data_IF_204724965607
#
_entry.id   IF_204724965607
#
_cell.length_a   1.000
_cell.length_b   1.000
_cell.length_c   1.000
_cell.angle_alpha   90.00
_cell.angle_beta   90.00
_cell.angle_gamma   90.00
#
_symmetry.space_group_name_H-M   'P 1'
#
loop_
_entity.id
_entity.type
_entity.pdbx_description
1 polymer ?
#
# COMPACT_ATOMS: atom_id res chain seq x y z
N UNK A 1 -6.84 0.46 24.05
CA UNK A 1 -7.66 0.13 22.89
C UNK A 1 -7.00 1.15 22.17
N UNK A 2 -6.54 0.53 20.99
CA UNK A 2 -5.13 1.13 19.96
C UNK A 2 -5.34 2.65 20.12
N UNK A 3 -4.76 3.21 20.38
CA UNK A 3 -4.62 5.12 20.56
C UNK A 3 -4.67 5.80 19.32
N UNK A 4 -4.24 5.30 18.47
CA UNK A 4 -3.70 5.75 16.94
C UNK A 4 -4.65 5.39 15.91
N UNK A 5 -5.58 4.08 15.82
CA UNK A 5 -6.54 4.28 14.61
C UNK A 5 -7.90 3.99 15.01
N UNK A 6 -9.13 3.69 14.18
CA UNK A 6 -10.14 3.57 14.32
C UNK A 6 -10.63 2.42 13.39
N UNK A 7 -10.76 1.03 14.75
CA UNK A 7 -11.38 0.03 13.87
C UNK A 7 -13.06 -0.53 13.76
N UNK A 8 -13.30 -0.40 13.09
CA UNK A 8 -15.01 -0.47 13.19
C UNK A 8 -15.99 -1.55 13.19
N UNK A 9 -14.44 -2.36 13.23
CA UNK A 9 -14.67 -4.39 13.07
C UNK A 9 -13.69 -4.66 13.14
N UNK A 10 -13.41 -6.26 13.83
CA UNK A 10 -12.04 -6.89 13.15
C UNK A 10 -11.89 -6.87 12.33
N UNK A 11 -10.64 -7.10 12.28
CA UNK A 11 -9.86 -7.03 10.71
C UNK A 11 -9.45 -5.63 10.18
N UNK A 12 -10.06 -4.67 10.30
CA UNK A 12 -10.39 -3.70 9.14
C UNK A 12 -10.16 -2.09 10.02
N UNK A 13 -9.70 -1.15 9.56
CA UNK A 13 -9.78 -0.22 9.89
C UNK A 13 -10.07 1.37 8.69
N UNK A 14 -10.83 2.40 9.60
CA UNK A 14 -11.04 3.16 8.55
C UNK A 14 -10.48 4.28 8.84
N UNK A 15 -10.39 4.49 6.58
CA UNK A 15 -9.24 5.39 6.46
C UNK A 15 -9.11 6.59 7.37
N UNK A 16 -10.09 7.50 6.94
CA UNK A 16 -10.15 9.07 7.40
C UNK A 16 -10.13 9.51 9.03
N UNK A 17 -10.79 8.78 9.70
CA UNK A 17 -10.50 8.50 11.33
C UNK A 17 -9.24 7.78 11.92
N UNK A 18 -8.94 7.09 10.71
CA UNK A 18 -7.66 6.57 11.55
C UNK A 18 -5.83 7.46 10.87
N UNK A 19 -6.55 7.86 9.81
CA UNK A 19 -4.87 8.48 9.48
C UNK A 19 -5.56 10.10 10.69
N UNK A 20 -6.55 10.72 10.81
CA UNK A 20 -6.31 11.81 12.01
C UNK A 20 -5.71 11.38 13.46
N UNK A 21 -6.30 10.49 13.90
CA UNK A 21 -5.64 9.74 15.16
C UNK A 21 -4.16 9.41 15.08
N UNK A 22 -3.56 9.10 13.98
CA UNK A 22 -2.24 8.88 13.54
C UNK A 22 -1.49 10.02 13.40
N UNK A 23 -1.97 10.85 13.46
CA UNK A 23 -1.47 12.27 13.25
C UNK A 23 -1.17 12.38 14.52
N UNK A 24 -2.23 12.91 15.49
CA UNK A 24 -2.15 13.21 16.94
C UNK A 24 -1.08 12.60 17.68
N UNK A 25 -1.15 11.19 17.40
CA UNK A 25 -0.27 10.11 17.87
C UNK A 25 1.14 10.21 17.00
N UNK A 26 1.32 10.36 16.13
CA UNK A 26 2.82 10.60 15.58
C UNK A 26 3.25 12.13 15.94
N UNK A 27 2.63 13.57 16.23
CA UNK A 27 2.84 14.27 16.90
C UNK A 27 3.08 14.10 17.70
N UNK A 28 3.03 13.23 18.74
CA UNK A 28 3.30 13.29 20.49
C UNK A 28 4.65 12.10 20.70
N UNK A 29 4.86 11.84 19.05
CA UNK A 29 5.95 10.85 18.85
C UNK A 29 7.07 11.18 17.91
N UNK A 30 7.04 12.60 17.40
CA UNK A 30 8.26 13.27 16.52
C UNK A 30 9.68 13.21 17.02
N UNK A 31 9.91 13.66 18.08
CA UNK A 31 10.85 13.18 19.10
C UNK A 31 11.65 12.20 19.45
N UNK A 32 10.60 11.27 19.88
CA UNK A 32 11.15 9.88 19.73
C UNK A 32 11.48 8.77 18.41
N UNK A 33 10.77 9.47 16.83
CA UNK A 33 11.25 9.00 15.55
C UNK A 33 12.47 9.53 15.07
N UNK A 34 12.94 10.77 15.58
CA UNK A 34 14.27 11.64 15.42
C UNK A 34 13.96 12.83 14.50
N UNK A 35 12.64 13.26 14.77
CA UNK A 35 12.16 14.15 13.94
C UNK A 35 12.28 14.02 12.21
N UNK A 36 10.94 13.01 11.84
CA UNK A 36 10.84 13.14 10.72
C UNK A 36 10.11 13.58 9.73
N UNK A 37 10.65 13.82 8.47
CA UNK A 37 10.12 14.79 7.53
C UNK A 37 8.10 14.41 7.19
N UNK A 38 7.95 12.86 7.25
CA UNK A 38 6.60 12.08 7.66
C UNK A 38 6.58 10.67 8.31
N UNK A 39 5.34 10.41 8.79
CA UNK A 39 5.61 9.08 9.55
C UNK A 39 4.35 8.40 8.39
N UNK A 40 5.17 7.08 7.91
CA UNK A 40 3.89 5.86 7.68
C UNK A 40 3.60 5.22 8.41
N UNK A 41 1.97 4.37 8.42
CA UNK A 41 1.69 3.71 9.15
C UNK A 41 1.33 2.21 7.98
N UNK A 42 2.08 1.41 8.33
CA UNK A 42 1.70 -0.11 7.41
C UNK A 42 1.24 -0.65 8.39
N UNK A 43 0.22 -1.38 7.38
CA UNK A 43 -0.69 -2.53 8.19
C UNK A 43 -1.20 -3.58 7.20
N UNK A 44 -1.53 -4.62 8.38
CA UNK A 44 -2.22 -5.99 7.60
C UNK A 44 -3.56 -5.85 8.04
N UNK A 45 -4.01 -4.75 8.19
CA UNK A 45 -5.18 -4.24 8.44
C UNK A 45 -6.25 -4.13 7.43
N UNK A 46 -7.61 -4.61 6.75
CA UNK A 46 -8.02 -4.11 5.81
C UNK A 46 -8.36 -2.52 5.92
N UNK A 47 -7.64 -1.94 5.14
CA UNK A 47 -8.49 0.02 5.05
C UNK A 47 -9.84 0.10 4.14
N UNK A 48 -10.35 0.15 4.90
CA UNK A 48 -12.06 0.50 4.49
C UNK A 48 -11.92 2.37 4.74
N UNK A 49 -13.08 2.87 3.34
CA UNK A 49 -12.97 4.14 3.25
C UNK A 49 -14.51 4.18 2.84
N UNK A 50 -15.35 5.62 3.07
CA UNK A 50 -16.45 5.53 1.88
C UNK A 50 -16.78 5.78 0.74
N UNK A 51 -16.57 5.21 -0.20
CA UNK A 51 -16.62 5.48 -1.83
C UNK A 51 -18.38 5.58 -2.17
N UNK A 52 -18.30 6.82 -2.92
CA UNK A 52 -19.82 7.14 -3.06
C UNK A 52 -21.03 6.62 -2.11
N UNK A 53 -20.89 7.38 -0.73
CA UNK A 53 -21.58 6.67 0.06
C UNK A 53 -21.52 5.29 0.59
N UNK A 54 -20.88 4.46 -0.26
CA UNK A 54 -20.82 3.29 0.27
C UNK A 54 -19.44 2.98 1.15
N UNK A 55 -19.96 1.47 1.75
CA UNK A 55 -18.48 0.77 2.49
C UNK A 55 -17.70 0.43 1.68
N UNK A 56 -16.38 0.77 0.98
CA UNK A 56 -15.87 -0.28 0.49
C UNK A 56 -14.02 -0.67 1.02
N UNK A 57 -13.84 -1.68 0.38
CA UNK A 57 -12.04 -1.96 1.20
C UNK A 57 -11.13 -1.76 -0.24
N UNK A 58 -12.21 -0.64 -0.99
CA UNK A 58 -11.30 0.13 -1.73
C UNK A 58 -10.20 1.42 -1.20
N UNK A 59 -9.94 1.19 -0.49
CA UNK A 59 -8.85 2.37 0.44
C UNK A 59 -7.59 1.63 0.00
N UNK A 60 -7.08 0.69 0.19
CA UNK A 60 -5.67 0.82 0.39
C UNK A 60 -4.87 1.19 0.81
N UNK A 61 -4.73 2.66 1.01
CA UNK A 61 -4.17 4.38 1.49
C UNK A 61 -4.55 4.86 1.96
N UNK A 62 -4.27 6.00 2.43
CA UNK A 62 -5.01 7.01 2.70
C UNK A 62 -3.57 8.19 3.23
N UNK A 63 -3.42 9.22 2.44
CA UNK A 63 -2.31 10.50 3.01
C UNK A 63 -3.11 11.91 2.85
N UNK A 64 -2.29 12.67 4.17
CA UNK A 64 -2.88 14.24 3.63
C UNK A 64 -1.54 14.47 2.58
N UNK A 65 -2.29 15.56 1.41
CA UNK A 65 -1.54 15.83 0.08
C UNK A 65 -0.54 17.21 0.75
N UNK A 66 0.21 17.40 0.02
CA UNK A 66 1.37 17.84 0.32
C UNK A 66 1.99 18.84 2.22
N UNK A 67 1.60 17.31 2.57
CA UNK A 67 2.22 17.43 4.06
C UNK A 67 3.44 17.28 4.81
N UNK A 68 4.70 17.02 3.77
CA UNK A 68 5.81 16.53 4.13
C UNK A 68 6.37 17.62 4.92
N UNK A 69 7.09 17.76 6.28
CA UNK A 69 7.35 18.49 7.29
C UNK A 69 6.38 19.48 7.99
N UNK A 70 5.28 19.27 7.49
CA UNK A 70 3.91 19.66 8.76
C UNK A 70 3.39 18.93 9.51
N UNK A 71 2.40 19.68 10.44
CA UNK A 71 1.47 18.70 11.45
C UNK A 71 0.73 17.72 11.00
N UNK A 72 0.89 17.68 9.69
CA UNK A 72 -0.47 16.88 8.93
C UNK A 72 0.85 15.40 8.22
N UNK A 73 2.21 15.79 8.52
CA UNK A 73 3.02 14.56 8.34
C UNK A 73 2.84 13.35 7.97
N UNK A 74 1.96 12.48 7.80
CA UNK A 74 1.04 11.24 8.01
C UNK A 74 0.72 10.76 6.61
N UNK A 75 0.61 9.61 6.94
CA UNK A 75 0.05 8.31 5.79
C UNK A 75 -0.10 7.18 6.01
N UNK A 76 -0.89 6.28 5.53
CA UNK A 76 -1.50 4.75 6.25
C UNK A 76 -1.73 4.20 4.88
N UNK A 77 -1.43 3.05 5.10
CA UNK A 77 -1.25 1.76 3.50
C UNK A 77 -1.58 0.46 3.97
N UNK A 78 -2.17 -0.47 3.65
CA UNK A 78 -2.46 -1.69 3.33
C UNK A 78 -0.96 -2.54 3.30
N UNK A 79 -0.64 -3.65 3.53
CA UNK A 79 0.84 -4.29 3.60
C UNK A 79 0.39 -6.03 3.93
N UNK A 80 0.55 -6.95 2.96
CA UNK A 80 0.61 -8.25 3.44
C UNK A 80 2.05 -8.63 3.83
N UNK A 81 2.07 -9.03 5.33
CA UNK A 81 3.76 -8.77 5.47
C UNK A 81 4.39 -9.86 5.24
N UNK A 82 5.53 -9.58 4.67
CA UNK A 82 6.60 -10.56 4.12
C UNK A 82 6.73 -10.79 2.35
N UNK A 83 5.44 -10.35 2.26
CA UNK A 83 4.70 -10.21 0.18
C UNK A 83 5.14 -9.08 -0.37
N UNK A 84 5.48 -7.53 0.56
CA UNK A 84 5.91 -6.35 -0.31
C UNK A 84 4.62 -5.73 -1.16
N UNK A 85 3.35 -6.95 -0.86
CA UNK A 85 2.47 -5.75 -1.32
C UNK A 85 2.01 -4.93 -1.47
N UNK A 86 1.97 -3.81 -0.46
CA UNK A 86 2.17 -2.32 0.23
C UNK A 86 3.36 -2.12 -0.64
N UNK A 87 3.64 -2.07 -1.13
CA UNK A 87 5.33 -0.99 -1.84
C UNK A 87 4.40 0.12 -2.75
N UNK A 88 3.43 -0.46 -3.76
CA UNK A 88 2.75 0.57 -4.75
C UNK A 88 2.01 1.44 -3.99
N UNK A 89 1.19 0.67 -3.07
CA UNK A 89 0.52 1.65 -2.08
C UNK A 89 1.03 2.65 -1.02
N UNK A 90 2.14 2.53 -0.30
CA UNK A 90 3.70 3.32 -0.02
C UNK A 90 3.67 4.45 -0.76
N UNK A 91 4.15 4.07 -2.24
CA UNK A 91 5.01 4.95 -3.09
C UNK A 91 3.94 6.08 -3.66
N UNK A 92 2.00 5.77 -3.70
CA UNK A 92 1.34 6.62 -3.79
C UNK A 92 1.31 7.13 -3.10
N UNK A 93 1.00 6.67 -1.81
CA UNK A 93 0.54 7.98 -0.30
C UNK A 93 1.60 8.33 -0.02
N UNK A 94 2.92 7.83 -0.31
CA UNK A 94 4.07 9.20 -0.02
C UNK A 94 4.21 10.16 -1.10
N UNK A 95 3.88 10.00 -2.32
CA UNK A 95 3.78 10.86 -3.41
C UNK A 95 2.42 11.95 -2.89
N UNK A 96 1.98 11.21 -2.46
CA UNK A 96 0.66 12.87 -2.10
C UNK A 96 1.24 13.35 -0.80
N UNK A 97 1.99 12.92 0.35
CA UNK A 97 3.01 13.36 1.02
C UNK A 97 3.39 14.79 0.41
N UNK A 98 4.59 14.20 -1.04
CA UNK A 98 5.18 14.83 -1.18
C UNK A 98 4.70 16.59 -2.06
N UNK A 99 3.70 15.83 -2.73
CA UNK A 99 2.34 17.06 -3.21
C UNK A 99 1.73 16.92 -4.55
N UNK A 100 2.12 15.11 -4.61
CA UNK A 100 1.78 14.65 -5.53
C UNK A 100 -0.33 14.64 -5.96
N UNK A 101 -0.88 15.71 -6.96
CA UNK A 101 -2.32 15.15 -6.96
C UNK A 101 -2.11 13.63 -7.57
N UNK A 102 -3.27 12.96 -7.59
CA UNK A 102 -3.72 12.19 -8.62
C UNK A 102 -3.54 12.92 -10.17
N UNK A 103 -3.07 11.99 -11.09
CA UNK A 103 -2.87 12.60 -12.59
C UNK A 103 -4.52 12.75 -12.70
N UNK A 104 -4.56 14.20 -13.60
CA UNK A 104 -5.82 14.16 -14.55
C UNK A 104 -6.62 15.48 -13.23
N UNK A 105 -5.76 15.63 -12.36
CA UNK A 105 -6.86 16.73 -10.95
C UNK A 105 -5.96 17.88 -11.20
N UNK A 106 -6.48 18.73 -10.66
CA UNK A 106 -5.90 20.64 -10.25
C UNK A 106 -6.19 20.04 -9.01
N UNK A 107 -4.90 21.27 -8.26
CA UNK A 107 -5.15 21.38 -6.71
C UNK A 107 -6.45 21.59 -6.44
N UNK A 108 -6.65 21.14 -4.88
CA UNK A 108 -7.71 21.46 -4.01
C UNK A 108 -8.12 23.12 -4.10
N UNK A 109 -7.29 23.68 -4.14
CA UNK A 109 -7.78 24.85 -4.12
C UNK A 109 -7.58 26.02 -5.54
N UNK A 110 -8.39 26.39 -6.30
CA UNK A 110 -8.46 26.49 -7.66
C UNK A 110 -7.20 28.10 -7.15
N UNK A 111 -7.10 28.67 -6.37
CA UNK A 111 -6.39 29.90 -6.14
C UNK A 111 -5.02 29.48 -5.83
N UNK A 112 -4.64 28.45 -5.59
CA UNK A 112 -3.42 27.95 -5.28
C UNK A 112 -2.41 27.90 -6.54
N UNK A 113 -1.45 28.89 -6.65
CA UNK A 113 0.36 28.36 -7.29
C UNK A 113 0.36 26.82 -7.80
N UNK A 114 -0.16 25.88 -6.79
CA UNK A 114 0.50 24.47 -6.69
C UNK A 114 -0.14 24.04 -7.99
N UNK A 115 1.30 23.62 -9.20
CA UNK A 115 0.91 23.10 -10.62
C UNK A 115 -0.18 21.86 -10.85
N UNK A 116 -0.22 21.39 -9.91
CA UNK A 116 -1.41 20.29 -9.71
C UNK A 116 -1.14 19.18 -10.96
N UNK A 117 -1.96 18.12 -11.88
CA UNK A 117 -1.85 17.09 -12.88
C UNK A 117 -2.44 17.39 -13.45
N UNK A 118 -3.51 18.23 -14.01
CA UNK A 118 -4.60 18.44 -14.80
C UNK A 118 -4.32 17.99 -16.51
N UNK A 119 -2.76 17.96 -16.94
CA UNK A 119 -1.81 17.90 -18.12
C UNK A 119 -1.87 16.30 -17.97
N UNK A 120 -1.27 15.68 -17.10
CA UNK A 120 -1.23 14.27 -16.74
C UNK A 120 -2.43 13.39 -17.36
N UNK A 121 -2.98 12.90 -18.13
CA UNK A 121 -4.12 12.11 -18.45
C UNK A 121 -4.15 10.67 -17.12
N UNK A 122 -5.16 10.64 -16.57
CA UNK A 122 -5.56 9.63 -15.59
C UNK A 122 -5.32 8.20 -16.22
N UNK A 123 -5.19 8.16 -17.74
CA UNK A 123 -5.53 6.83 -18.77
C UNK A 123 -4.03 6.47 -18.76
N UNK A 124 -2.36 6.91 -18.70
CA UNK A 124 -1.66 6.26 -19.01
C UNK A 124 -1.38 5.55 -17.68
N UNK A 125 -2.06 5.42 -16.34
CA UNK A 125 -1.40 4.46 -15.68
C UNK A 125 -0.51 5.11 -14.67
N UNK A 126 -0.04 5.77 -15.16
CA UNK A 126 1.47 6.30 -13.49
C UNK A 126 1.23 5.98 -12.45
N UNK A 127 1.88 6.10 -11.64
CA UNK A 127 1.70 5.63 -9.80
C UNK A 127 0.42 6.42 -9.30
N UNK A 128 0.41 7.97 -9.66
CA UNK A 128 -0.65 8.49 -9.02
C UNK A 128 -1.73 8.50 -9.78
N UNK A 129 -2.21 7.23 -10.37
CA UNK A 129 -3.40 6.72 -11.10
C UNK A 129 -3.48 5.06 -10.78
N UNK A 130 -4.85 4.65 -10.46
CA UNK A 130 -5.25 3.62 -10.02
C UNK A 130 -5.37 2.65 -11.64
N UNK A 131 -4.68 3.19 -12.50
CA UNK A 131 -5.02 2.42 -13.47
C UNK A 131 -3.26 1.35 -13.97
N UNK A 132 -3.83 -0.11 -13.88
CA UNK A 132 -2.44 -0.44 -14.27
C UNK A 132 -2.31 -1.33 -15.47
N UNK A 133 -1.63 -0.20 -16.15
CA UNK A 133 -1.35 -0.25 -17.48
C UNK A 133 0.47 -1.13 -17.52
N UNK A 134 0.73 -2.06 -16.69
CA UNK A 134 2.11 -2.11 -16.71
C UNK A 134 3.50 -1.42 -16.85
N UNK A 135 4.08 -1.07 -17.27
CA UNK A 135 5.41 -0.69 -16.67
C UNK A 135 5.26 0.41 -16.26
N UNK A 136 4.11 2.07 -17.15
CA UNK A 136 3.62 2.95 -16.85
C UNK A 136 3.18 3.36 -14.90
N UNK A 137 2.66 1.88 -14.88
CA UNK A 137 2.26 1.83 -12.89
C UNK A 137 3.39 1.66 -11.92
N UNK A 138 4.78 1.37 -12.66
CA UNK A 138 6.17 1.86 -11.76
C UNK A 138 6.98 3.58 -12.33
N UNK A 139 6.32 4.02 -12.84
CA UNK A 139 6.99 5.18 -12.72
C UNK A 139 5.76 6.72 -12.33
N UNK A 140 6.22 7.62 -12.31
CA UNK A 140 5.80 9.15 -11.75
C UNK A 140 5.36 9.72 -13.42
N UNK A 141 4.32 10.54 -13.28
CA UNK A 141 4.29 11.51 -14.37
C UNK A 141 4.89 12.26 -14.20
N UNK A 142 5.36 13.15 -15.47
CA UNK A 142 5.84 14.12 -15.18
C UNK A 142 5.55 15.32 -14.25
N UNK A 143 4.13 15.52 -14.46
CA UNK A 143 3.57 16.20 -13.48
C UNK A 143 3.30 15.68 -11.98
N UNK A 144 3.42 14.47 -11.41
CA UNK A 144 3.84 13.96 -9.93
C UNK A 144 5.16 14.45 -9.44
N UNK A 145 6.36 15.01 -10.56
CA UNK A 145 7.18 14.90 -10.74
C UNK A 145 7.25 16.36 -9.99
N UNK A 146 7.18 17.34 -11.38
CA UNK A 146 6.77 18.83 -10.92
C UNK A 146 5.97 19.54 -9.68
N UNK A 147 5.08 18.70 -9.52
CA UNK A 147 4.60 19.01 -8.15
C UNK A 147 4.77 18.24 -6.90
N UNK A 148 5.50 17.22 -6.79
CA UNK A 148 6.59 16.84 -5.61
C UNK A 148 7.94 18.40 -5.32
N UNK A 149 8.70 18.68 -6.83
CA UNK A 149 9.57 19.38 -6.83
C UNK A 149 9.13 20.53 -5.77
N UNK A 150 7.40 21.63 -6.86
CA UNK A 150 7.66 22.73 -6.09
C UNK A 150 6.91 22.37 -4.71
N UNK A 151 6.58 21.44 -3.95
CA UNK A 151 6.49 21.26 -2.72
C UNK A 151 7.44 21.17 -1.57
N UNK A 152 8.56 20.48 -2.39
CA UNK A 152 9.75 20.41 -1.26
C UNK A 152 10.26 21.37 -1.34
N UNK A 153 10.67 21.97 -2.70
CA UNK A 153 11.32 23.10 -2.42
C UNK A 153 10.53 24.64 -1.92
N UNK A 154 9.50 24.45 -1.47
CA UNK A 154 8.69 25.37 -0.97
C UNK A 154 8.88 25.01 0.68
N UNK A 155 9.00 24.12 1.15
CA UNK A 155 9.28 23.17 2.66
C UNK A 155 10.31 23.63 2.65
N UNK A 156 11.90 24.01 2.29
CA UNK A 156 13.31 24.57 1.83
C UNK A 156 13.92 23.67 2.76
N UNK A 157 15.41 24.44 3.06
CA UNK A 157 16.43 23.12 3.34
C UNK A 157 16.61 22.67 4.57
N UNK A 158 15.34 22.87 4.96
CA UNK A 158 15.44 21.98 7.04
C UNK A 158 14.58 21.04 6.74
N UNK A 159 13.74 20.83 5.74
CA UNK A 159 12.68 19.42 5.21
C UNK A 159 14.11 18.75 4.26
N UNK A 160 14.48 19.05 3.28
CA UNK A 160 15.15 18.03 2.34
C UNK A 160 16.85 17.79 2.49
N UNK A 161 17.67 18.64 3.43
CA UNK A 161 18.66 18.24 4.05
C UNK A 161 18.97 16.87 4.82
N UNK A 162 19.58 15.63 4.54
CA UNK A 162 19.54 14.43 4.55
C UNK A 162 20.54 14.51 5.93
N UNK A 163 19.59 14.33 7.29
CA UNK A 163 20.11 14.35 7.90
C UNK A 163 20.27 12.73 8.90
N UNK A 164 20.43 11.77 8.46
CA UNK A 164 20.07 10.51 8.70
C UNK A 164 21.27 9.30 7.85
N UNK A 165 21.53 8.13 7.91
CA UNK A 165 21.94 7.44 6.63
C UNK A 165 20.87 6.34 6.91
N UNK A 166 19.94 6.58 5.53
CA UNK A 166 19.10 5.29 5.48
C UNK A 166 20.04 3.89 5.80
N UNK A 167 18.81 2.75 5.85
CA UNK A 167 18.96 1.48 5.85
C UNK A 167 18.66 0.73 4.27
N UNK A 168 19.33 -0.28 3.84
CA UNK A 168 18.95 -0.38 2.69
C UNK A 168 20.24 -1.89 2.77
N UNK A 169 19.52 -2.95 2.20
CA UNK A 169 20.01 -4.31 1.55
C UNK A 169 20.13 -4.27 0.09
N UNK A 170 21.80 -4.34 0.00
CA UNK A 170 22.34 -4.03 -1.38
C UNK A 170 21.86 -5.69 -2.01
N UNK A 171 21.47 -5.47 -3.41
CA UNK A 171 21.39 -6.64 -4.48
C UNK A 171 20.56 -7.22 -3.85
N UNK A 172 19.12 -7.44 -3.07
CA UNK A 172 18.21 -8.41 -2.58
C UNK A 172 17.34 -7.67 -3.22
N UNK A 173 16.36 -8.18 -3.75
CA UNK A 173 15.14 -7.54 -4.33
C UNK A 173 14.16 -8.37 -3.98
N UNK A 174 12.58 -8.02 -3.68
CA UNK A 174 11.36 -8.61 -3.32
C UNK A 174 11.01 -9.91 -3.43
N UNK A 175 11.55 -10.02 -5.01
CA UNK A 175 11.27 -11.44 -6.09
C UNK A 175 12.53 -11.94 -5.54
N UNK A 176 13.71 -12.07 -5.18
CA UNK A 176 14.32 -13.06 -4.65
C UNK A 176 13.97 -13.77 -3.19
N UNK A 177 12.89 -12.89 -2.35
CA UNK A 177 12.53 -13.52 -1.00
C UNK A 177 11.71 -13.92 -1.23
N UNK A 178 10.43 -13.97 -2.21
CA UNK A 178 9.45 -14.28 -2.16
C UNK A 178 8.81 -15.47 -3.31
N UNK A 179 8.71 -16.37 -3.46
CA UNK A 179 8.16 -17.65 -3.49
C UNK A 179 6.93 -17.23 -4.63
N UNK A 180 6.32 -17.82 -6.14
CA UNK A 180 5.43 -17.81 -6.62
C UNK A 180 3.82 -18.50 -5.61
N UNK A 181 4.34 -19.51 -4.93
CA UNK A 181 3.66 -19.79 -3.98
C UNK A 181 3.00 -18.95 -3.09
N UNK A 182 4.19 -18.27 -2.09
CA UNK A 182 3.64 -17.25 -1.21
C UNK A 182 3.04 -15.95 -1.97
N UNK A 183 3.37 -15.30 -2.84
CA UNK A 183 2.42 -14.27 -3.48
C UNK A 183 1.19 -14.50 -3.88
N UNK A 184 0.94 -16.35 -4.37
CA UNK A 184 -0.39 -16.55 -5.09
C UNK A 184 -1.06 -16.91 -3.98
N UNK A 185 -0.61 -17.38 -2.62
CA UNK A 185 -1.04 -17.40 -1.49
C UNK A 185 -2.37 -16.71 -0.62
N UNK A 186 -2.05 -15.48 -1.23
CA UNK A 186 -3.23 -14.14 -0.52
C UNK A 186 -4.42 -13.74 -1.84
N UNK A 187 -4.41 -14.38 -3.18
CA UNK A 187 -5.15 -14.27 -3.61
C UNK A 187 -6.87 -14.90 -3.57
N UNK A 188 -6.51 -16.27 -3.26
CA UNK A 188 -8.15 -16.52 -3.21
C UNK A 188 -8.66 -16.09 -1.79
N UNK A 189 -9.77 -15.72 -2.38
CA UNK A 189 -10.99 -15.19 -1.04
C UNK A 189 -11.17 -16.36 0.08
N UNK A 190 -11.12 -17.55 -0.36
CA UNK A 190 -11.22 -19.10 0.91
C UNK A 190 -10.29 -19.87 0.38
N UNK A 191 -9.00 -19.34 0.95
CA UNK A 191 -7.40 -19.83 0.84
C UNK A 191 -7.71 -21.26 1.33
N UNK A 192 -8.78 -21.40 2.73
CA UNK A 192 -8.93 -22.69 3.49
C UNK A 192 -9.15 -23.62 2.04
N UNK A 193 -9.89 -23.50 1.25
CA UNK A 193 -10.64 -24.50 0.02
C UNK A 193 -10.04 -24.22 -1.10
N UNK A 194 -8.86 -23.63 -1.07
CA UNK A 194 -7.94 -23.57 -2.72
C UNK A 194 -6.51 -24.35 -2.37
N UNK A 195 -6.37 -25.17 -3.20
CA UNK A 195 -5.24 -25.97 -3.54
C UNK A 195 -4.00 -25.17 -4.29
N UNK A 196 -3.10 -24.56 -4.35
CA UNK A 196 -2.32 -23.88 -4.90
C UNK A 196 -1.76 -25.12 -6.34
N UNK A 197 -1.62 -25.41 -7.15
CA UNK A 197 -1.12 -26.28 -8.14
C UNK A 197 0.70 -25.71 -8.76
N UNK A 198 0.45 -24.85 -9.71
CA UNK A 198 1.76 -24.32 -9.91
C UNK A 198 1.39 -22.85 -10.34
N UNK A 199 2.56 -22.12 -10.72
CA UNK A 199 2.51 -20.35 -10.83
C UNK A 199 3.26 -20.29 -12.48
N UNK A 200 3.29 -19.26 -13.40
CA UNK A 200 3.77 -19.24 -15.02
C UNK A 200 3.04 -17.49 -15.38
N UNK A 201 4.61 -16.85 -15.83
CA UNK A 201 4.90 -15.82 -15.20
C UNK A 201 4.78 -15.29 -17.03
N UNK A 202 3.68 -14.57 -17.27
CA UNK A 202 3.67 -13.63 -18.65
C UNK A 202 4.56 -12.57 -19.24
N UNK A 203 5.62 -13.02 -19.87
CA UNK A 203 6.76 -12.36 -20.21
C UNK A 203 6.57 -11.42 -21.36
N UNK A 204 5.45 -11.26 -21.74
CA UNK A 204 4.94 -9.47 -22.38
C UNK A 204 4.26 -8.48 -20.73
N UNK A 205 4.09 -9.26 -20.37
CA UNK A 205 3.44 -8.24 -18.93
C UNK A 205 4.04 -7.93 -17.93
N UNK A 206 4.73 -9.29 -17.28
CA UNK A 206 5.17 -9.80 -15.90
C UNK A 206 4.03 -10.13 -15.16
N UNK A 207 2.88 -10.01 -14.98
CA UNK A 207 2.07 -11.01 -14.79
C UNK A 207 2.25 -12.50 -14.41
N UNK A 208 2.04 -12.58 -13.22
CA UNK A 208 2.36 -13.94 -12.54
C UNK A 208 0.85 -14.48 -12.44
N UNK A 209 0.59 -15.58 -13.47
CA UNK A 209 -0.75 -16.51 -13.57
C UNK A 209 -0.59 -17.64 -12.53
N UNK A 210 -1.07 -17.63 -11.27
CA UNK A 210 -1.46 -18.61 -9.70
C UNK A 210 -2.41 -19.25 -10.20
N UNK A 211 -2.15 -21.25 -10.71
CA UNK A 211 -2.94 -21.97 -10.97
C UNK A 211 -3.60 -22.44 -9.44
N UNK A 212 -4.82 -22.58 -9.01
CA UNK A 212 -5.25 -23.08 -8.30
C UNK A 212 -6.20 -24.34 -8.54
N UNK A 213 -6.74 -25.52 -7.67
CA UNK A 213 -7.82 -26.01 -8.09
C UNK A 213 -8.72 -26.27 -6.51
N UNK A 214 -9.74 -26.52 -7.12
CA UNK A 214 -10.57 -27.17 -5.94
C UNK A 214 -11.22 -28.95 -5.71
N UNK A 215 -11.77 -29.27 -4.78
CA UNK A 215 -12.15 -30.20 -5.74
C UNK A 215 -13.86 -30.06 -4.96
N UNK A 216 -14.69 -30.58 -5.49
CA UNK A 216 -16.29 -30.48 -5.32
C UNK A 216 -17.04 -32.11 -5.21
N UNK A 217 -17.68 -31.79 -4.65
CA UNK A 217 -18.68 -33.30 -4.76
C UNK A 217 -20.08 -33.01 -5.46
N UNK A 218 -20.56 -33.52 -6.11
CA UNK A 218 -21.82 -32.32 -6.87
C UNK A 218 -23.33 -33.39 -5.87
N UNK A 219 -23.96 -32.60 -5.00
CA UNK A 219 -25.21 -33.39 -4.65
C UNK A 219 -26.04 -33.74 -5.28
N UNK A 220 -26.25 -33.46 -6.83
CA UNK A 220 -27.08 -34.28 -7.76
C UNK A 220 -26.56 -36.05 -7.97
N UNK A 221 -25.45 -36.00 -8.64
CA UNK A 221 -24.30 -36.70 -8.71
C UNK A 221 -23.35 -37.03 -7.97
N UNK A 222 -23.77 -37.76 -6.40
CA UNK A 222 -22.82 -38.18 -5.55
C UNK A 222 -21.57 -39.13 -6.28
N UNK A 223 -22.24 -40.20 -6.54
CA UNK A 223 -21.62 -41.81 -7.60
C UNK A 223 -20.61 -41.44 -8.32
N UNK A 224 -20.34 -39.96 -8.47
CA UNK A 224 -18.93 -39.47 -9.37
C UNK A 224 -18.23 -39.66 -8.53
N UNK A 225 -17.84 -38.97 -7.52
CA UNK A 225 -17.10 -38.82 -6.69
C UNK A 225 -16.52 -37.33 -6.88
N UNK A 226 -15.25 -36.84 -6.62
CA UNK A 226 -14.91 -35.65 -6.05
C UNK A 226 -14.35 -35.19 -7.36
N UNK A 227 -14.63 -34.05 -8.16
CA UNK A 227 -14.47 -33.29 -9.32
C UNK A 227 -13.69 -32.11 -8.81
N UNK A 228 -12.21 -32.33 -9.63
CA UNK A 228 -11.10 -30.91 -9.56
C UNK A 228 -11.42 -30.13 -10.49
N UNK A 229 -11.86 -28.82 -9.89
CA UNK A 229 -12.21 -28.01 -10.47
C UNK A 229 -11.03 -26.22 -10.52
N UNK A 230 -10.37 -26.45 -11.81
CA UNK A 230 -9.38 -25.42 -11.72
C UNK A 230 -9.50 -23.73 -11.69
N UNK A 231 -9.00 -23.04 -11.18
CA UNK A 231 -8.89 -21.60 -10.81
C UNK A 231 -7.71 -20.78 -11.29
N UNK A 232 -7.67 -19.45 -12.13
CA UNK A 232 -6.59 -18.92 -12.24
C UNK A 232 -6.68 -17.31 -11.53
N UNK A 233 -5.86 -16.62 -11.08
CA UNK A 233 -5.46 -15.55 -10.62
C UNK A 233 -4.56 -15.12 -11.37
N UNK A 234 -4.17 -13.71 -11.38
CA UNK A 234 -3.58 -13.16 -11.96
C UNK A 234 -2.81 -11.74 -10.95
N UNK A 235 -1.33 -11.86 -10.72
CA UNK A 235 -0.91 -10.92 -10.12
C UNK A 235 0.30 -10.09 -10.33
N UNK A 236 0.81 -8.65 -10.15
CA UNK A 236 2.25 -8.18 -10.09
C UNK A 236 3.33 -9.35 -10.19
N UNK A 237 4.04 -9.57 -10.65
CA UNK A 237 5.36 -9.99 -10.35
C UNK A 237 6.21 -8.59 -9.72
N UNK A 238 6.75 -9.39 -8.34
CA UNK A 238 7.86 -9.07 -7.54
C UNK A 238 8.86 -8.41 -8.95
N UNK A 239 9.73 -7.37 -8.45
CA UNK A 239 10.74 -7.20 -9.02
C UNK A 239 12.11 -7.89 -8.69
N UNK A 240 12.67 -9.04 -10.20
CA UNK A 240 13.38 -9.95 -10.00
C UNK A 240 13.04 -11.08 -9.77
N UNK A 241 11.18 -11.38 -9.78
CA UNK A 241 10.87 -12.99 -9.88
C UNK A 241 11.58 -13.20 -11.52
N UNK A 242 11.32 -14.64 -11.23
CA UNK A 242 12.15 -14.99 -12.53
C UNK A 242 10.82 -14.88 -13.75
N UNK A 243 11.36 -14.70 -14.99
CA UNK A 243 10.34 -14.40 -15.81
C UNK A 243 10.58 -15.41 -17.66
N UNK A 244 11.59 -15.66 -17.31
CA UNK A 244 12.86 -16.84 -18.76
C UNK A 244 13.58 -16.99 -17.55
N UNK A 245 14.60 -17.65 -18.70
CA UNK A 245 15.70 -18.71 -18.12
C UNK A 245 16.90 -17.71 -17.63
N UNK A 246 16.99 -16.92 -18.07
CA UNK A 246 18.34 -15.84 -17.53
C UNK A 246 17.41 -14.47 -17.29
N UNK A 247 16.22 -14.23 -17.62
CA UNK A 247 15.75 -13.20 -17.50
C UNK A 247 14.79 -13.00 -16.12
N UNK A 248 14.77 -11.62 -15.24
CA UNK A 248 13.77 -11.23 -14.32
C UNK A 248 12.81 -10.45 -14.79
N UNK A 249 12.16 -9.80 -13.39
CA UNK A 249 10.97 -8.82 -13.91
C UNK A 249 11.20 -7.76 -13.44
N UNK A 250 11.48 -6.46 -14.17
CA UNK A 250 12.11 -5.29 -13.53
C UNK A 250 10.87 -4.59 -13.85
N UNK A 251 10.02 -3.76 -13.04
CA UNK A 251 9.14 -2.63 -13.35
C UNK A 251 8.32 -2.83 -14.47
N UNK A 252 7.60 -4.41 -14.50
CA UNK A 252 6.67 -4.65 -15.14
C UNK A 252 7.32 -5.29 -16.52
N UNK A 253 8.14 -5.33 -16.80
CA UNK A 253 8.92 -5.60 -17.82
C UNK A 253 9.82 -6.65 -17.80
N UNK A 254 9.80 -8.21 -18.37
CA UNK A 254 10.42 -9.20 -18.69
C UNK A 254 12.00 -8.77 -19.18
N UNK A 255 13.47 -8.41 -18.57
CA UNK A 255 14.30 -8.45 -18.93
C UNK A 255 15.45 -9.71 -18.62
N UNK A 256 16.56 -9.36 -19.23
CA UNK A 256 17.82 -10.04 -19.17
C UNK A 256 17.86 -9.73 -17.52
N UNK A 257 18.84 -10.32 -17.04
CA UNK A 257 18.96 -10.20 -15.09
C UNK A 257 20.10 -9.18 -15.40
N UNK A 258 20.14 -8.06 -14.79
CA UNK A 258 21.27 -7.19 -15.07
C UNK A 258 22.24 -7.64 -13.91
N UNK A 259 22.36 -8.19 -12.91
CA UNK A 259 23.36 -8.55 -12.00
C UNK A 259 23.78 -10.54 -11.99
N UNK A 260 24.18 -10.79 -12.03
CA UNK A 260 24.02 -12.26 -11.62
C UNK A 260 24.21 -12.49 -10.15
N UNK A 261 23.19 -11.97 -9.78
CA UNK A 261 22.55 -12.06 -8.45
C UNK A 261 22.82 -13.38 -7.73
N UNK A 262 23.81 -13.63 -6.83
CA UNK A 262 24.52 -14.28 -6.09
C UNK A 262 23.24 -14.39 -5.20
N UNK A 263 22.36 -15.54 -5.22
CA UNK A 263 21.79 -15.89 -3.64
C UNK A 263 22.12 -15.90 -2.16
N UNK A 264 23.18 -15.42 -1.78
CA UNK A 264 23.15 -15.02 -0.34
C UNK A 264 22.03 -15.47 0.29
N UNK A 265 22.62 -16.44 0.99
CA UNK A 265 21.32 -17.61 1.97
C UNK A 265 20.70 -16.49 2.65
N UNK A 266 19.12 -16.60 3.04
CA UNK A 266 18.61 -15.95 3.62
C UNK A 266 19.22 -15.26 4.79
N UNK A 267 18.72 -13.88 5.33
CA UNK A 267 19.36 -13.30 6.63
C UNK A 267 18.43 -14.10 7.88
N UNK A 268 18.97 -14.48 8.09
CA UNK A 268 18.30 -15.42 9.11
C UNK A 268 17.96 -13.72 10.00
N UNK A 269 17.00 -13.47 10.08
CA UNK A 269 16.64 -12.20 11.40
C UNK A 269 16.74 -12.81 12.70
N UNK A 270 18.20 -12.52 13.07
CA UNK A 270 18.29 -12.51 14.24
C UNK A 270 17.61 -11.62 15.54
N UNK A 271 16.75 -11.56 16.09
CA UNK A 271 16.19 -10.80 16.71
C UNK A 271 16.92 -9.76 17.61
N UNK A 272 16.57 -8.25 17.21
CA UNK A 272 17.35 -7.50 18.00
C UNK A 272 16.89 -7.58 19.82
N UNK A 273 18.13 -7.85 20.23
CA UNK A 273 18.32 -7.55 21.35
C UNK A 273 17.89 -6.54 21.90
N UNK A 274 16.44 -6.95 22.97
CA UNK A 274 15.38 -6.37 23.79
C UNK A 274 16.75 -5.55 25.01
N UNK A 275 16.66 -4.07 25.13
CA UNK A 275 17.15 -3.34 25.87
C UNK A 275 16.10 -2.96 26.64
N UNK A 276 16.29 -3.33 27.73
CA UNK A 276 15.31 -2.94 28.63
C UNK A 276 15.23 -1.65 28.92
N UNK A 277 14.15 -0.68 29.27
CA UNK A 277 14.05 0.42 29.56
C UNK A 277 14.35 0.88 31.14
N UNK A 278 15.35 1.21 31.67
CA UNK A 278 15.76 1.91 32.43
C UNK A 278 14.71 2.78 33.27
N UNK A 279 14.17 2.14 34.54
CA UNK A 279 12.90 2.46 35.09
C UNK A 279 13.57 4.02 36.03
N UNK A 280 12.95 4.95 35.74
CA UNK A 280 13.42 5.92 37.00
C UNK A 280 11.61 6.59 36.98
N UNK A 281 11.56 6.48 38.12
CA UNK A 281 11.01 6.74 39.27
C UNK A 281 10.17 8.09 39.76
N UNK A 282 9.62 9.16 38.88
CA UNK A 282 9.19 9.99 40.09
C UNK A 282 7.90 10.40 39.91
N UNK A 283 6.81 10.20 40.81
CA UNK A 283 5.40 11.11 40.89
C UNK A 283 5.47 12.25 41.76
N UNK A 284 4.42 13.22 40.76
CA UNK A 284 3.41 14.17 41.69
C UNK A 284 2.73 14.13 40.99
N UNK A 285 1.46 14.15 42.57
CA UNK A 285 -0.14 14.08 42.13
C UNK A 285 -0.14 15.68 41.58
N UNK A 286 -1.54 15.98 41.15
CA UNK A 286 -2.54 16.63 41.42
C UNK A 286 -3.79 16.45 40.55
N UNK A 287 -4.99 16.32 40.91
CA UNK A 287 -5.81 16.48 41.03
C UNK A 287 -6.89 17.39 40.12
N UNK A 288 -7.95 17.80 39.40
CA UNK A 288 -8.78 18.51 39.53
C UNK A 288 -9.78 18.14 38.19
N UNK A 289 -11.22 17.85 38.32
CA UNK A 289 -12.32 17.71 37.56
C UNK A 289 -12.89 19.48 36.90
N UNK A 290 -13.20 19.44 35.57
CA UNK A 290 -14.26 19.65 35.47
C UNK A 290 -14.63 19.82 33.90
N UNK A 291 -16.04 19.63 33.38
CA UNK A 291 -17.07 20.23 32.30
C UNK A 291 -16.65 19.77 30.84
N UNK A 292 -17.73 19.61 30.31
CA UNK A 292 -17.97 19.41 29.09
C UNK A 292 -18.46 20.28 28.18
N UNK A 293 -18.21 20.58 27.05
CA UNK A 293 -18.89 21.08 25.82
C UNK A 293 -18.69 20.46 24.73
N UNK A 294 -20.02 19.96 24.13
CA UNK A 294 -20.67 19.39 23.13
C UNK A 294 -20.65 20.20 22.31
N UNK A 295 -19.26 20.49 20.95
CA UNK A 295 -19.14 20.92 19.75
C UNK A 295 -20.06 19.82 18.77
N UNK A 296 -20.54 20.29 18.24
CA UNK A 296 -21.12 19.81 16.88
C UNK A 296 -20.57 20.61 15.55
N UNK A 297 -20.20 19.53 15.12
CA UNK A 297 -19.51 20.12 13.82
C UNK A 297 -20.03 18.81 12.59
N UNK A 298 -20.91 19.71 11.90
CA UNK A 298 -21.69 19.27 10.55
C UNK A 298 -20.69 19.00 9.89
N UNK A 299 -20.44 17.91 9.54
CA UNK A 299 -19.42 18.27 8.31
C UNK A 299 -20.17 17.37 6.75
N UNK A 300 -19.81 19.02 5.92
CA UNK A 300 -20.09 19.16 4.78
C UNK A 300 -19.37 18.46 3.89
N UNK A 301 -20.33 17.14 3.37
CA UNK A 301 -19.77 15.96 2.43
C UNK A 301 -20.07 16.64 0.90
N UNK A 302 -19.14 17.07 0.10
CA UNK A 302 -18.93 17.36 -0.89
C UNK A 302 -17.36 16.97 -1.58
N UNK A 303 -17.34 16.16 -2.26
CA UNK A 303 -16.53 15.68 -3.56
C UNK A 303 -16.74 14.37 -3.86
N UNK A 304 -16.91 14.26 -5.48
CA UNK A 304 -17.03 12.89 -5.74
C UNK A 304 -16.26 12.29 -5.82
N UNK A 305 -15.41 11.52 -5.16
CA UNK A 305 -14.27 10.52 -5.30
C UNK A 305 -14.61 9.48 -5.87
N UNK A 306 -14.09 9.27 -7.28
CA UNK A 306 -14.20 8.42 -8.06
C UNK A 306 -12.66 7.16 -7.97
N UNK A 307 -13.57 6.10 -7.40
CA UNK A 307 -12.43 4.95 -7.46
C UNK A 307 -13.17 3.63 -8.19
N UNK A 308 -12.29 3.31 -9.05
CA UNK A 308 -13.20 2.15 -9.51
C UNK A 308 -12.22 0.83 -8.84
N UNK A 309 -13.23 -0.17 -8.58
CA UNK A 309 -13.34 -1.75 -8.70
C UNK A 309 -11.74 -2.48 -8.33
N UNK A 310 -11.74 -3.24 -7.27
CA UNK A 310 -10.54 -4.52 -6.90
C UNK A 310 -11.05 -5.18 -8.73
N UNK A 311 -10.10 -5.87 -9.03
CA UNK A 311 -10.59 -6.68 -10.55
C UNK A 311 -10.48 -7.80 -9.52
N UNK A 312 -11.52 -8.15 -8.77
CA UNK A 312 -11.64 -9.71 -8.63
C UNK A 312 -12.21 -10.57 -10.19
N UNK A 313 -11.18 -10.77 -10.82
CA UNK A 313 -11.33 -11.54 -11.48
C UNK A 313 -12.44 -13.32 -11.44
N UNK A 314 -13.52 -12.66 -11.60
CA UNK A 314 -14.39 -13.81 -11.59
C UNK A 314 -15.04 -14.02 -13.28
N UNK A 315 -14.27 -14.91 -13.55
CA UNK A 315 -14.46 -14.96 -14.70
C UNK A 315 -14.80 -16.44 -14.51
N UNK A 316 -15.90 -16.53 -14.13
CA UNK A 316 -17.40 -17.82 -14.08
C UNK A 316 -17.17 -18.00 -15.39
N UNK A 317 -16.96 -19.04 -16.10
CA UNK A 317 -17.20 -18.96 -17.46
C UNK A 317 -19.15 -19.74 -17.61
N UNK A 318 -19.62 -19.31 -18.64
CA UNK A 318 -20.98 -19.49 -18.48
C UNK A 318 -20.32 -20.62 -19.87
N UNK A 319 -20.78 -21.91 -19.68
CA UNK A 319 -20.94 -22.51 -21.01
C UNK A 319 -22.04 -22.66 -21.35
N UNK A 320 -23.09 -22.50 -22.77
CA UNK A 320 -24.50 -23.11 -22.50
C UNK A 320 -24.76 -21.37 -23.64
#
# INVERSE_FOLDING_TARGET
>A
KKKYIFAPKNGHIFDELSLALFERYANSKKVDYGNPDFVFLLTGLDVTTYHQGRYSTSGLGIAYVSSVCKETFVGLGEDSPGLFTGTHTFTHEAAHILGAYHDGQGPSDASSKHPGAKSCPWGLGNIMSYINNGPSHHQFSKCSLEQMRYVVSLAGPSCWNVQSQGRFVKNVYPGMAVSFEQICSVLPSDKENSTFDYASVLTETCKVKCHFYKFYVSEVFADMGKVKIPYVYTTDALDYMQCGDEEVCIQGVCRKNPFKTKVEAHPTHSEPTQQEPITTTEATETTEATEATRATTTIRTTRRRMFPWRHRTTNAWRSG
#
